data_IF_835049757076
#
_entry.id   IF_835049757076
#
_cell.length_a   1.000
_cell.length_b   1.000
_cell.length_c   1.000
_cell.angle_alpha   90.00
_cell.angle_beta   90.00
_cell.angle_gamma   90.00
#
_symmetry.space_group_name_H-M   'P 1'
#
loop_
_entity.id
_entity.type
_entity.pdbx_description
1 polymer ?
#
# COMPACT_ATOMS: atom_id res chain seq x y z
N UNK A 1 -13.15 -12.03 -19.88
CA UNK A 1 -13.91 -11.75 -19.00
C UNK A 1 -13.36 -10.69 -18.14
N UNK A 2 -14.04 -10.07 -17.12
CA UNK A 2 -13.83 -8.85 -16.35
C UNK A 2 -13.33 -9.29 -14.75
N UNK A 3 -12.17 -9.73 -14.50
CA UNK A 3 -11.33 -10.44 -13.23
C UNK A 3 -11.36 -8.58 -12.09
N UNK A 4 -12.24 -8.37 -11.97
CA UNK A 4 -12.96 -7.31 -11.01
C UNK A 4 -12.31 -7.48 -9.48
N UNK A 5 -10.95 -7.68 -9.59
CA UNK A 5 -10.81 -8.14 -8.05
C UNK A 5 -10.72 -6.71 -7.21
N UNK A 6 -10.92 -6.72 -6.14
CA UNK A 6 -10.90 -5.72 -5.17
C UNK A 6 -9.42 -5.57 -4.87
N UNK A 7 -9.35 -4.39 -4.31
CA UNK A 7 -8.12 -4.20 -3.74
C UNK A 7 -8.46 -3.26 -2.29
N UNK A 8 -8.25 -4.04 -1.49
CA UNK A 8 -8.46 -3.18 0.09
C UNK A 8 -6.51 -2.27 0.58
N UNK A 9 -6.21 -1.44 0.66
CA UNK A 9 -5.47 -0.95 1.13
C UNK A 9 -4.97 -0.39 2.53
N UNK A 10 -4.56 -0.82 3.62
CA UNK A 10 -4.24 -0.29 4.62
C UNK A 10 -2.81 0.47 5.27
N UNK A 11 -2.62 1.68 5.37
CA UNK A 11 -1.67 2.98 5.45
C UNK A 11 -1.44 2.90 7.08
N UNK A 12 -0.67 2.94 7.64
CA UNK A 12 -0.79 3.22 9.17
C UNK A 12 0.50 4.40 9.21
N UNK A 13 0.49 5.24 9.66
CA UNK A 13 1.73 6.38 9.91
C UNK A 13 2.16 6.44 11.58
N UNK A 14 3.21 6.31 11.34
CA UNK A 14 4.14 6.16 12.76
C UNK A 14 5.01 7.21 12.47
N UNK A 15 5.44 8.16 13.91
CA UNK A 15 6.08 9.19 14.08
C UNK A 15 7.28 8.54 12.82
N UNK A 16 8.67 7.49 13.05
CA UNK A 16 9.90 7.35 12.19
C UNK A 16 9.16 6.53 10.75
N UNK A 17 7.73 6.22 10.80
CA UNK A 17 7.82 4.98 9.70
C UNK A 17 6.27 5.19 9.39
N UNK A 18 6.44 4.74 7.79
CA UNK A 18 4.88 4.34 7.17
C UNK A 18 5.13 2.93 6.79
N UNK A 19 3.69 2.29 7.07
CA UNK A 19 3.57 0.77 6.86
C UNK A 19 2.36 0.86 6.44
N UNK A 20 2.70 -0.33 5.31
CA UNK A 20 1.55 -0.52 3.98
C UNK A 20 0.95 -1.75 4.30
N UNK A 21 -0.29 -1.98 3.96
CA UNK A 21 -0.33 -3.59 4.31
C UNK A 21 -2.07 -3.24 2.91
N UNK A 22 -1.71 -4.90 2.32
CA UNK A 22 -2.94 -4.81 1.11
C UNK A 22 -3.70 -6.33 0.95
N UNK A 23 -4.97 -6.25 0.51
CA UNK A 23 -5.59 -7.40 0.55
C UNK A 23 -5.75 -7.44 -0.81
N UNK A 24 -6.61 -8.57 -1.47
CA UNK A 24 -6.81 -9.06 -2.67
C UNK A 24 -8.30 -9.83 -2.26
N UNK A 25 -9.43 -9.22 -2.80
CA UNK A 25 -11.18 -9.39 -2.27
C UNK A 25 -11.19 -10.02 -0.85
N UNK A 26 -10.69 -9.45 -0.49
CA UNK A 26 -10.28 -9.49 1.41
C UNK A 26 -9.89 -11.06 1.92
N UNK A 27 -8.98 -11.34 1.02
CA UNK A 27 -8.63 -12.67 1.19
C UNK A 27 -6.84 -12.41 2.33
N UNK A 28 -5.96 -12.91 2.11
CA UNK A 28 -4.92 -12.89 2.80
C UNK A 28 -3.81 -11.70 2.93
N UNK A 29 -3.96 -10.83 4.04
CA UNK A 29 -2.75 -9.67 3.93
C UNK A 29 -1.42 -9.76 3.65
N UNK A 30 -1.14 -9.11 2.99
CA UNK A 30 0.29 -8.61 2.80
C UNK A 30 0.85 -7.62 2.94
N UNK A 31 1.88 -7.77 3.89
CA UNK A 31 2.64 -6.38 4.35
C UNK A 31 3.43 -5.70 2.95
N UNK A 32 3.58 -4.85 2.83
CA UNK A 32 4.44 -3.83 1.88
C UNK A 32 5.96 -3.57 2.28
N UNK A 33 5.88 -3.89 3.38
CA UNK A 33 6.93 -3.33 4.82
C UNK A 33 7.21 -1.84 5.22
N UNK A 34 8.04 -1.94 5.57
CA UNK A 34 8.47 -0.68 6.99
C UNK A 34 9.35 0.38 5.95
N UNK A 35 8.95 1.28 5.63
CA UNK A 35 9.80 2.69 5.25
C UNK A 35 9.45 3.65 6.38
N UNK A 36 11.20 4.01 6.55
CA UNK A 36 11.28 4.93 7.00
C UNK A 36 11.21 6.86 6.61
N UNK A 37 10.73 7.58 7.37
CA UNK A 37 10.12 8.62 7.53
C UNK A 37 10.87 9.89 6.75
N UNK A 38 12.28 9.52 6.16
CA UNK A 38 12.93 10.14 5.54
C UNK A 38 13.05 10.37 4.18
N UNK A 39 12.14 11.21 3.91
CA UNK A 39 11.39 11.51 2.44
C UNK A 39 9.63 11.13 2.75
N UNK A 40 9.15 11.32 3.24
CA UNK A 40 7.35 11.19 3.79
C UNK A 40 6.65 11.75 2.82
N UNK A 41 6.96 13.19 2.56
CA UNK A 41 6.76 14.31 1.63
C UNK A 41 6.21 13.77 -0.01
N UNK A 42 7.35 12.97 -0.08
CA UNK A 42 7.49 11.76 -1.89
C UNK A 42 6.32 11.18 -1.58
N UNK A 43 6.09 10.09 -0.54
CA UNK A 43 5.19 9.34 -1.03
C UNK A 43 3.61 10.17 -0.62
N UNK A 44 3.49 11.03 -0.61
CA UNK A 44 1.98 11.75 -0.50
C UNK A 44 1.82 12.54 -1.99
N UNK A 45 2.89 12.09 -2.88
CA UNK A 45 2.66 12.69 -3.97
C UNK A 45 2.66 11.44 -4.95
N UNK A 46 3.77 10.81 -5.21
CA UNK A 46 4.05 9.93 -5.70
C UNK A 46 2.54 8.72 -6.20
N UNK A 47 1.88 8.77 -7.36
CA UNK A 47 0.86 8.18 -7.67
C UNK A 47 1.24 6.67 -7.57
N UNK A 48 0.65 5.89 -6.33
CA UNK A 48 0.96 4.55 -6.73
C UNK A 48 0.30 4.06 -7.84
N UNK A 49 0.80 3.51 -8.81
CA UNK A 49 0.76 2.74 -10.03
C UNK A 49 0.83 1.37 -9.58
N UNK A 50 -0.24 0.79 -9.58
CA UNK A 50 -0.06 -0.59 -9.11
C UNK A 50 -0.56 -1.09 -10.46
N UNK A 51 0.53 -1.84 -11.22
CA UNK A 51 0.75 -2.29 -12.03
C UNK A 51 0.23 -3.97 -11.60
N UNK A 52 -0.51 -4.67 -11.60
CA UNK A 52 -0.85 -5.99 -11.74
C UNK A 52 -0.86 -6.66 -12.75
N UNK A 53 0.41 -7.43 -13.14
CA UNK A 53 0.82 -8.14 -14.34
C UNK A 53 0.23 -10.15 -13.97
#
# INVERSE_FOLDING_TARGET
>A
MRNDSTVYVGLDFHKDSITVAYAIDAGEIELLGKTGTTGADRFCCSKAHAKIG
#
